data_IF_167469436872
#
_entry.id   IF_167469436872
#
_cell.length_a   1.000
_cell.length_b   1.000
_cell.length_c   1.000
_cell.angle_alpha   90.00
_cell.angle_beta   90.00
_cell.angle_gamma   90.00
#
_symmetry.space_group_name_H-M   'P 1'
#
loop_
_entity.id
_entity.type
_entity.pdbx_description
1 polymer ?
#
# COMPACT_ATOMS: atom_id res chain seq x y z
N UNK A 1 13.70 -23.76 4.79
CA UNK A 1 12.55 -23.81 5.84
C UNK A 1 11.97 -22.82 4.92
N UNK A 2 10.63 -23.35 5.19
CA UNK A 2 9.65 -22.76 4.32
C UNK A 2 8.82 -21.56 5.11
N UNK A 3 7.81 -20.37 4.65
CA UNK A 3 7.27 -19.34 4.88
C UNK A 3 6.52 -19.19 4.48
N UNK A 4 5.70 -18.36 4.94
CA UNK A 4 4.19 -17.87 4.50
C UNK A 4 3.77 -16.63 4.67
N UNK A 5 3.40 -15.83 3.62
CA UNK A 5 3.66 -14.35 3.57
C UNK A 5 1.67 -14.23 3.62
N UNK A 6 1.10 -13.39 3.59
CA UNK A 6 -0.73 -12.85 3.23
C UNK A 6 -0.35 -11.41 2.94
N UNK A 7 -1.07 -10.99 2.36
CA UNK A 7 -0.99 -10.42 1.30
C UNK A 7 -2.41 -9.51 1.19
N UNK A 8 -2.51 -8.09 1.77
CA UNK A 8 -3.88 -7.31 1.40
C UNK A 8 -3.78 -6.66 0.73
N UNK A 9 -4.73 -5.79 0.09
CA UNK A 9 -4.75 -4.66 -1.08
C UNK A 9 -5.69 -3.24 0.12
N UNK A 10 -4.82 -2.67 -0.10
CA UNK A 10 -5.24 -1.04 0.36
C UNK A 10 -5.10 -0.01 -0.74
N UNK A 11 -5.38 1.08 -0.59
CA UNK A 11 -5.44 2.27 -1.52
C UNK A 11 -4.80 3.41 -0.83
N UNK A 12 -3.71 4.12 -0.90
CA UNK A 12 -3.20 5.02 -0.34
C UNK A 12 -3.50 6.59 -0.90
N UNK A 13 -3.60 7.31 -0.37
CA UNK A 13 -4.05 8.74 -0.97
C UNK A 13 -3.10 9.96 -0.48
N UNK A 14 -2.90 11.07 -1.88
CA UNK A 14 -1.98 11.57 -1.05
C UNK A 14 -2.17 12.59 -2.16
N UNK A 15 -1.88 14.08 -2.08
CA UNK A 15 -2.26 15.20 -2.92
C UNK A 15 -0.25 15.66 -3.64
N UNK A 16 0.14 14.84 -3.23
CA UNK A 16 1.61 14.87 -3.47
C UNK A 16 1.59 13.87 -4.63
N UNK A 17 2.02 12.84 -5.11
CA UNK A 17 2.69 11.89 -5.99
C UNK A 17 2.05 10.14 -5.52
N UNK A 18 1.89 9.63 -6.65
CA UNK A 18 1.65 8.13 -6.51
C UNK A 18 2.81 8.00 -5.62
N UNK A 19 4.04 7.96 -5.84
CA UNK A 19 5.19 7.03 -4.90
C UNK A 19 4.31 7.65 -2.97
N UNK A 20 4.24 8.78 -3.18
CA UNK A 20 4.29 9.51 -1.63
C UNK A 20 2.52 8.49 -1.23
N UNK A 21 1.41 8.37 -2.15
CA UNK A 21 0.04 7.93 -1.83
C UNK A 21 0.47 5.93 -1.51
N UNK A 22 1.03 5.92 -2.17
CA UNK A 22 2.18 3.95 -1.87
C UNK A 22 2.13 4.20 0.07
N UNK A 23 3.57 5.25 -0.15
CA UNK A 23 3.84 5.74 1.13
C UNK A 23 2.83 5.32 2.36
N UNK A 24 2.11 6.36 2.07
CA UNK A 24 0.77 6.91 2.91
C UNK A 24 -0.20 4.77 3.39
N UNK A 25 0.01 4.54 2.20
CA UNK A 25 -0.97 2.85 2.41
C UNK A 25 0.25 2.08 2.98
N UNK A 26 1.50 1.87 3.10
CA UNK A 26 2.22 1.05 3.72
C UNK A 26 2.68 1.55 4.91
N UNK A 27 2.46 3.20 5.11
CA UNK A 27 2.77 3.57 6.24
C UNK A 27 1.36 3.56 7.55
N UNK A 28 0.39 3.59 7.13
CA UNK A 28 -0.75 2.96 7.87
C UNK A 28 -1.01 1.84 8.07
N UNK A 29 -0.64 0.62 6.83
CA UNK A 29 -1.24 -0.74 7.16
C UNK A 29 -0.03 -1.62 8.02
N UNK A 30 1.10 -0.98 8.55
CA UNK A 30 2.41 -0.98 9.36
C UNK A 30 2.25 -0.77 10.90
N UNK A 31 0.96 0.33 10.91
CA UNK A 31 0.69 0.47 12.02
C UNK A 31 -0.24 -0.47 12.83
N UNK A 32 -0.96 -1.29 12.16
CA UNK A 32 -1.72 -2.50 12.96
C UNK A 32 -1.17 -3.97 12.59
N UNK A 33 0.04 -4.23 11.07
CA UNK A 33 0.58 -5.34 10.93
C UNK A 33 2.01 -5.05 11.68
N UNK A 34 2.19 -6.55 11.57
CA UNK A 34 3.75 -7.14 11.83
C UNK A 34 4.09 -7.43 10.97
N UNK A 35 5.31 -7.33 10.89
CA UNK A 35 6.24 -8.25 9.57
C UNK A 35 5.72 -7.35 8.01
N UNK A 36 5.72 -6.50 7.76
CA UNK A 36 5.30 -6.12 6.56
C UNK A 36 6.44 -5.80 5.86
N UNK A 37 6.88 -6.36 4.74
CA UNK A 37 8.20 -6.90 4.46
C UNK A 37 8.28 -6.45 2.54
N UNK A 38 6.92 -5.96 2.30
CA UNK A 38 6.86 -6.06 0.68
C UNK A 38 5.51 -5.23 0.29
N UNK A 39 5.35 -4.31 -0.75
CA UNK A 39 4.40 -4.10 -1.60
C UNK A 39 4.35 -3.87 -2.69
N UNK A 40 3.53 -3.98 -3.14
CA UNK A 40 3.39 -4.48 -5.08
C UNK A 40 2.06 -3.10 -5.59
N UNK A 41 2.85 -2.45 -6.09
CA UNK A 41 1.95 -1.42 -6.66
C UNK A 41 1.30 -2.26 -7.75
N UNK A 42 -0.08 -2.00 -7.77
CA UNK A 42 -0.83 -2.76 -8.57
C UNK A 42 -1.85 -2.02 -9.33
N UNK A 43 -2.24 -0.49 -9.05
CA UNK A 43 -2.38 -0.03 -10.41
C UNK A 43 -2.63 2.22 -9.48
N UNK A 44 -2.63 2.59 -10.22
CA UNK A 44 -2.45 4.19 -9.80
C UNK A 44 -4.12 4.54 -10.95
N UNK A 45 -4.32 5.82 -10.09
CA UNK A 45 -5.22 6.64 -10.65
C UNK A 45 -5.18 7.83 -9.83
N UNK A 46 -6.12 8.98 -10.15
CA UNK A 46 -6.49 10.18 -10.01
C UNK A 46 -7.63 10.73 -9.88
N UNK A 47 -7.95 11.18 -8.98
CA UNK A 47 -9.44 12.56 -8.91
C UNK A 47 -9.05 13.59 -9.71
N UNK A 48 -9.67 13.88 -10.18
CA UNK A 48 -9.49 15.40 -11.41
C UNK A 48 -10.88 16.38 -11.31
N UNK A 49 -10.43 17.51 -10.95
CA UNK A 49 -11.51 18.55 -10.32
C UNK A 49 -11.12 20.33 -11.27
N UNK A 50 -11.75 20.33 -12.24
CA UNK A 50 -12.25 21.30 -13.36
C UNK A 50 -10.51 21.18 -14.08
N UNK A 51 -10.06 19.96 -14.67
CA UNK A 51 -9.02 20.19 -15.74
C UNK A 51 -7.75 19.57 -14.66
N UNK A 52 -7.72 19.69 -13.24
CA UNK A 52 -6.80 19.68 -12.81
C UNK A 52 -6.53 18.18 -11.52
N UNK A 53 -5.30 17.74 -11.43
CA UNK A 53 -5.95 16.26 -10.80
C UNK A 53 -5.27 16.86 -9.81
N UNK A 54 -6.13 16.71 -8.37
CA UNK A 54 -6.32 17.17 -6.90
C UNK A 54 -5.80 16.03 -5.73
N UNK A 55 -5.67 14.86 -6.37
CA UNK A 55 -5.41 13.69 -5.42
C UNK A 55 -4.94 12.33 -6.13
N UNK A 56 -4.24 12.05 -5.83
CA UNK A 56 -3.31 10.89 -6.65
C UNK A 56 -3.75 9.49 -5.29
N UNK A 57 -4.26 8.28 -6.28
CA UNK A 57 -4.68 7.18 -5.25
C UNK A 57 -3.20 6.03 -6.09
N UNK A 58 -3.00 5.56 -5.29
CA UNK A 58 -2.24 4.06 -5.21
C UNK A 58 -2.76 2.96 -4.56
N UNK A 59 -2.97 2.26 -4.99
CA UNK A 59 -3.54 0.67 -4.76
C UNK A 59 -1.89 -0.14 -4.53
N UNK A 60 -1.95 -0.66 -3.45
CA UNK A 60 -0.75 -1.65 -3.23
C UNK A 60 -0.95 -2.93 -2.72
N UNK A 61 -0.69 -4.28 -2.88
CA UNK A 61 -0.52 -4.91 -2.19
C UNK A 61 0.47 -5.12 -0.91
N UNK A 62 0.11 -5.44 -0.17
CA UNK A 62 0.77 -5.36 1.06
C UNK A 62 1.36 -6.79 1.39
N UNK A 63 2.43 -7.36 1.50
CA UNK A 63 2.99 -8.65 2.02
C UNK A 63 3.38 -8.48 3.33
N UNK A 64 3.16 -9.17 4.33
CA UNK A 64 3.29 -9.38 5.49
C UNK A 64 3.50 -11.12 5.78
N UNK A 65 4.82 -11.30 6.21
CA UNK A 65 5.10 -12.42 7.27
C UNK A 65 3.76 -13.28 8.46
N UNK A 66 3.65 -14.28 7.95
CA UNK A 66 2.63 -14.89 8.71
C UNK A 66 3.59 -16.07 9.53
N UNK A 67 3.81 -15.14 11.14
CA UNK A 67 4.47 -16.12 12.09
C UNK A 67 4.27 -17.77 12.06
N UNK A 68 4.69 -18.33 12.31
CA UNK A 68 4.66 -19.86 12.74
C UNK A 68 5.39 -20.33 13.33
N UNK A 69 4.71 -20.56 14.77
CA UNK A 69 5.16 -21.29 15.70
C UNK A 69 6.16 -22.55 15.61
N UNK A 70 5.94 -23.15 14.65
CA UNK A 70 6.43 -24.02 15.14
C UNK A 70 6.71 -24.56 14.70
#
# INVERSE_FOLDING_TARGET
>A
MASIAKVITVIGSSPDGFAEAAQVAVTEASKTLRGVSGAQVMSMSCDVNDGKITTFKTTVNIAFAVESDR
#
